data_IF_392050331952
#
_entry.id   IF_392050331952
#
_cell.length_a   1.000
_cell.length_b   1.000
_cell.length_c   1.000
_cell.angle_alpha   90.00
_cell.angle_beta   90.00
_cell.angle_gamma   90.00
#
_symmetry.space_group_name_H-M   'P 1'
#
loop_
_entity.id
_entity.type
_entity.pdbx_description
1 polymer ?
#
# COMPACT_ATOMS: atom_id res chain seq x y z
N UNK A 1 0.37 1.04 -9.87
CA UNK A 1 0.99 2.37 -9.71
C UNK A 1 1.19 2.64 -8.54
N UNK A 2 2.28 3.76 -7.98
CA UNK A 2 3.05 3.65 -7.11
C UNK A 2 2.94 5.25 -6.69
N UNK A 3 2.32 5.74 -5.90
CA UNK A 3 1.99 7.07 -5.78
C UNK A 3 2.38 7.98 -4.32
N UNK A 4 3.40 8.53 -4.14
CA UNK A 4 4.52 9.13 -3.25
C UNK A 4 3.73 10.63 -3.08
N UNK A 5 3.56 11.54 -1.94
CA UNK A 5 3.54 12.67 -1.49
C UNK A 5 4.42 14.06 -2.00
N UNK A 6 5.63 12.79 -2.26
CA UNK A 6 6.59 13.84 -2.64
C UNK A 6 6.84 13.76 -4.37
N UNK A 7 6.00 13.34 -5.68
CA UNK A 7 5.67 13.11 -6.91
C UNK A 7 4.45 14.10 -7.03
N UNK A 8 4.33 15.13 -7.58
CA UNK A 8 3.34 15.86 -8.16
C UNK A 8 3.21 15.28 -9.52
N UNK A 9 2.14 14.26 -9.22
CA UNK A 9 1.72 13.17 -10.39
C UNK A 9 3.46 11.77 -10.71
N UNK A 10 3.08 10.86 -10.35
CA UNK A 10 3.56 9.86 -10.65
C UNK A 10 4.63 10.35 -12.34
N UNK A 11 4.88 10.97 -13.38
CA UNK A 11 5.57 11.87 -13.85
C UNK A 11 6.95 11.78 -13.40
N UNK A 12 6.52 12.22 -11.63
CA UNK A 12 7.95 12.25 -11.37
C UNK A 12 8.95 11.55 -10.32
N UNK A 13 8.61 10.08 -10.31
CA UNK A 13 8.86 9.14 -9.32
C UNK A 13 10.49 8.59 -10.24
N UNK A 14 10.29 8.85 -11.67
CA UNK A 14 11.51 8.42 -12.45
C UNK A 14 12.85 9.70 -12.09
N UNK A 15 12.59 10.90 -11.29
CA UNK A 15 12.51 12.28 -11.77
C UNK A 15 13.43 11.87 -10.13
N UNK A 16 12.94 11.32 -9.12
CA UNK A 16 12.81 12.15 -7.48
C UNK A 16 14.11 11.47 -7.26
N UNK A 17 14.63 12.22 -6.58
CA UNK A 17 16.26 11.63 -6.27
C UNK A 17 16.34 10.73 -5.90
N UNK A 18 17.18 9.85 -5.98
CA UNK A 18 18.17 8.68 -5.91
C UNK A 18 17.96 8.31 -4.29
N UNK A 19 17.99 9.17 -3.63
CA UNK A 19 17.89 9.26 -1.99
C UNK A 19 16.39 9.58 -1.36
N UNK A 20 15.72 9.20 -1.91
CA UNK A 20 14.37 9.52 -1.52
C UNK A 20 13.30 8.34 -1.23
N UNK A 21 13.07 8.03 0.36
CA UNK A 21 12.70 7.21 0.88
C UNK A 21 11.52 6.67 -0.34
N UNK A 22 10.41 7.02 -0.87
CA UNK A 22 9.69 6.71 -1.46
C UNK A 22 9.80 5.96 -2.78
N UNK A 23 11.22 6.48 -2.91
CA UNK A 23 11.98 5.76 -4.49
C UNK A 23 12.54 4.42 -4.02
N UNK A 24 13.25 4.25 -2.75
CA UNK A 24 13.22 3.02 -2.25
C UNK A 24 12.29 2.22 -2.16
N UNK A 25 11.30 2.53 -1.57
CA UNK A 25 9.61 1.87 -0.97
C UNK A 25 9.52 1.50 -2.58
N UNK A 26 8.98 1.65 -3.23
CA UNK A 26 8.57 1.83 -4.97
C UNK A 26 9.75 0.68 -5.33
N UNK A 27 11.33 0.59 -5.30
CA UNK A 27 11.82 -0.26 -5.78
C UNK A 27 11.57 -1.48 -5.45
N UNK A 28 11.49 -1.31 -4.19
CA UNK A 28 11.33 -2.98 -3.55
C UNK A 28 10.13 -3.05 -3.45
N UNK A 29 8.68 -2.39 -3.84
CA UNK A 29 7.39 -3.40 -4.42
C UNK A 29 7.74 -4.05 -5.98
N UNK A 30 8.26 -3.30 -6.37
CA UNK A 30 8.46 -3.90 -8.15
C UNK A 30 9.25 -5.00 -7.85
N UNK A 31 10.67 -4.77 -7.22
CA UNK A 31 11.52 -5.77 -7.30
C UNK A 31 11.28 -7.03 -6.31
N UNK A 32 10.47 -7.06 -5.09
CA UNK A 32 10.57 -8.15 -4.37
C UNK A 32 8.78 -8.18 -4.16
N UNK A 33 7.55 -7.55 -4.06
CA UNK A 33 6.20 -7.69 -3.79
C UNK A 33 5.90 -8.17 -4.85
N UNK A 34 5.61 -7.40 -6.21
CA UNK A 34 4.84 -7.85 -7.45
C UNK A 34 5.01 -8.71 -8.09
N UNK A 35 6.43 -9.57 -7.74
CA UNK A 35 6.87 -10.63 -8.85
C UNK A 35 6.38 -12.39 -7.81
N UNK A 36 5.95 -11.75 -6.53
CA UNK A 36 5.19 -13.02 -5.26
C UNK A 36 3.85 -12.77 -5.69
N UNK A 37 3.30 -11.81 -5.78
CA UNK A 37 2.13 -11.63 -6.13
C UNK A 37 0.77 -12.01 -7.34
N UNK A 38 0.36 -13.17 -7.27
CA UNK A 38 -0.46 -13.21 -8.27
C UNK A 38 -1.91 -12.81 -8.38
N UNK A 39 -2.34 -12.01 -9.65
CA UNK A 39 -3.78 -11.11 -9.62
C UNK A 39 -3.78 -11.11 -11.30
N UNK A 40 -5.52 -11.01 -11.56
CA UNK A 40 -5.39 -10.37 -13.06
C UNK A 40 -5.19 -8.68 -13.15
N UNK A 41 -5.18 -8.14 -11.72
CA UNK A 41 -5.23 -6.27 -11.49
C UNK A 41 -4.02 -6.37 -12.01
N UNK A 42 -3.88 -4.98 -12.95
CA UNK A 42 -2.81 -4.60 -13.30
C UNK A 42 -1.57 -3.85 -12.59
N UNK A 43 -0.49 -3.98 -12.44
CA UNK A 43 0.60 -3.61 -11.65
C UNK A 43 0.81 -2.14 -12.46
N UNK A 44 0.53 -1.39 -11.74
CA UNK A 44 1.41 -0.13 -12.62
C UNK A 44 2.63 0.50 -11.92
N UNK A 45 3.86 -0.12 -12.91
CA UNK A 45 5.23 -0.03 -11.87
C UNK A 45 5.41 1.76 -12.38
N UNK A 46 6.39 1.81 -11.25
CA UNK A 46 7.17 3.23 -11.40
C UNK A 46 7.38 4.03 -12.42
N UNK A 47 7.38 3.55 -13.55
CA UNK A 47 7.81 3.78 -15.18
C UNK A 47 6.29 4.03 -15.75
N UNK A 48 5.45 3.67 -15.69
CA UNK A 48 4.20 3.61 -15.75
C UNK A 48 3.51 4.93 -15.68
N UNK A 49 3.30 5.75 -16.33
CA UNK A 49 2.70 7.21 -16.16
C UNK A 49 1.00 7.54 -15.58
N UNK A 50 0.51 6.68 -16.02
CA UNK A 50 -0.92 6.33 -16.13
C UNK A 50 -1.92 5.31 -15.71
N UNK A 51 -2.23 5.95 -14.78
CA UNK A 51 -3.46 4.15 -14.23
C UNK A 51 -4.49 4.33 -15.23
N UNK A 52 -4.70 2.83 -15.17
CA UNK A 52 -5.63 2.37 -15.91
C UNK A 52 -6.88 1.18 -14.89
N UNK A 53 -8.36 1.48 -15.77
CA UNK A 53 -9.07 0.62 -14.75
C UNK A 53 -8.50 -0.68 -14.37
N UNK A 54 -9.03 -1.23 -13.29
CA UNK A 54 -8.81 -2.72 -13.16
C UNK A 54 -7.19 -3.05 -12.51
N UNK A 55 -6.90 -1.54 -11.66
CA UNK A 55 -5.43 -1.61 -11.17
C UNK A 55 -5.25 -2.17 -9.76
N UNK A 56 -4.59 -2.39 -9.08
CA UNK A 56 -3.72 -2.33 -7.35
C UNK A 56 -2.22 -0.82 -7.55
N UNK A 57 -3.19 -0.40 -6.66
CA UNK A 57 -2.29 1.55 -6.77
C UNK A 57 -1.63 1.56 -5.38
N UNK A 58 -0.09 1.29 -4.92
CA UNK A 58 0.36 1.85 -3.62
C UNK A 58 0.59 3.10 -3.42
N UNK A 59 0.01 3.26 -2.30
CA UNK A 59 0.15 4.71 -2.01
C UNK A 59 0.65 4.55 -0.57
N UNK A 60 2.27 5.43 -0.67
CA UNK A 60 3.31 5.41 0.14
C UNK A 60 3.03 6.61 1.58
N UNK A 61 2.33 7.52 1.31
CA UNK A 61 2.01 8.61 2.26
C UNK A 61 0.91 8.71 2.02
N UNK A 62 0.25 10.11 2.86
CA UNK A 62 -1.29 10.97 2.86
C UNK A 62 -0.71 11.20 1.03
N UNK A 63 -2.29 11.07 0.52
CA UNK A 63 -2.47 12.09 -0.74
C UNK A 63 -2.61 13.05 -0.93
N UNK A 64 -2.49 13.97 -1.54
CA UNK A 64 -2.79 15.63 -1.69
C UNK A 64 -3.94 15.69 -2.55
N UNK A 65 -4.64 16.51 -2.62
CA UNK A 65 -6.66 16.76 -3.28
C UNK A 65 -6.10 16.28 -5.01
N UNK A 66 -4.92 16.62 -5.49
CA UNK A 66 -4.98 16.01 -7.37
C UNK A 66 -4.59 14.61 -7.45
N UNK A 67 -4.21 13.72 -6.36
CA UNK A 67 -4.32 12.46 -6.21
C UNK A 67 -6.05 11.78 -6.31
N UNK A 68 -6.06 12.39 -5.68
CA UNK A 68 -7.71 11.97 -5.67
C UNK A 68 -8.41 12.37 -6.60
N UNK A 69 -8.55 13.64 -6.98
CA UNK A 69 -9.21 14.01 -8.23
C UNK A 69 -8.71 13.37 -10.00
N UNK A 70 -7.09 12.61 -9.66
CA UNK A 70 -6.91 12.01 -10.71
C UNK A 70 -7.02 9.96 -10.15
N UNK A 71 -7.56 9.56 -8.93
CA UNK A 71 -7.64 8.09 -9.07
C UNK A 71 -9.58 8.03 -9.09
N UNK A 72 -10.01 8.81 -9.19
CA UNK A 72 -11.66 8.81 -9.50
C UNK A 72 -12.06 9.11 -10.51
N UNK A 73 -11.22 8.63 -11.51
CA UNK A 73 -10.96 8.81 -13.06
C UNK A 73 -11.06 7.03 -13.35
N UNK A 74 -10.56 6.66 -12.90
CA UNK A 74 -10.25 5.09 -12.97
C UNK A 74 -11.18 4.58 -12.40
N UNK A 75 -12.01 3.03 -12.58
CA UNK A 75 -12.64 2.04 -11.87
C UNK A 75 -11.84 1.00 -11.57
N UNK A 76 -12.62 0.12 -10.30
CA UNK A 76 -12.41 -1.29 -9.87
C UNK A 76 -10.66 -0.70 -9.62
N UNK A 77 -10.44 -0.47 -8.51
CA UNK A 77 -9.27 0.30 -7.98
C UNK A 77 -8.92 -0.92 -6.31
N UNK A 78 -7.53 -1.28 -6.53
CA UNK A 78 -7.12 -2.09 -5.07
C UNK A 78 -6.19 -1.00 -4.61
N UNK A 79 -6.35 -0.21 -3.33
CA UNK A 79 -5.54 0.71 -2.86
C UNK A 79 -4.94 0.47 -1.95
N UNK A 80 -2.93 -0.35 -1.79
CA UNK A 80 -2.55 -0.27 -0.82
C UNK A 80 -1.98 0.51 -0.60
N UNK A 81 -2.72 0.51 1.07
CA UNK A 81 -1.55 1.59 1.76
C UNK A 81 -1.13 1.48 2.68
N UNK A 82 0.28 2.38 2.77
CA UNK A 82 1.01 1.99 4.12
C UNK A 82 0.91 2.17 5.90
N UNK A 83 -0.08 2.90 5.64
CA UNK A 83 -0.37 3.78 6.97
C UNK A 83 -1.68 3.58 7.18
N UNK A 84 -2.58 3.41 8.14
CA UNK A 84 -3.68 2.91 8.44
C UNK A 84 -4.79 4.29 8.22
N UNK A 85 -4.11 5.08 8.98
CA UNK A 85 -5.18 6.54 8.89
C UNK A 85 -4.95 7.10 7.84
N UNK A 86 -4.80 6.54 6.31
CA UNK A 86 -4.73 6.82 5.16
C UNK A 86 -6.19 5.77 4.55
N UNK A 87 -6.35 4.51 5.24
CA UNK A 87 -8.01 3.88 5.04
C UNK A 87 -9.18 4.32 5.05
N UNK A 88 -9.55 5.27 5.14
CA UNK A 88 -10.90 6.05 5.24
C UNK A 88 -10.79 6.75 4.37
N UNK A 89 -9.66 7.55 4.26
CA UNK A 89 -9.48 8.65 3.24
C UNK A 89 -9.28 8.43 1.83
N UNK A 90 -9.03 6.65 1.47
CA UNK A 90 -8.89 6.46 0.34
C UNK A 90 -10.46 5.41 -0.26
N UNK A 91 -10.83 4.88 1.36
CA UNK A 91 -12.05 4.18 0.56
C UNK A 91 -13.14 4.68 -0.35
N UNK A 92 -13.20 5.51 -0.33
CA UNK A 92 -14.14 5.89 -1.84
C UNK A 92 -13.89 6.17 -3.17
N UNK A 93 -12.44 6.10 -2.94
CA UNK A 93 -12.18 5.74 -4.14
C UNK A 93 -12.15 4.31 -5.35
N UNK A 94 -11.99 2.70 -3.84
CA UNK A 94 -11.96 2.26 -4.70
C UNK A 94 -11.97 0.95 -3.17
N UNK A 95 -11.58 -0.73 -3.28
CA UNK A 95 -11.55 -1.29 -2.09
C UNK A 95 -9.93 -0.83 -1.81
N UNK A 96 -9.86 -0.86 -0.39
CA UNK A 96 -8.25 -0.52 0.07
C UNK A 96 -8.24 -1.79 1.30
N UNK A 97 -6.62 -1.70 0.95
CA UNK A 97 -5.94 -2.98 1.57
C UNK A 97 -4.82 -1.89 2.34
N UNK A 98 -4.93 -2.37 4.26
CA UNK A 98 -3.45 -1.84 4.85
C UNK A 98 -2.06 -3.07 5.00
N UNK A 99 -1.56 -2.66 4.20
CA UNK A 99 -0.08 -3.00 4.16
C UNK A 99 0.83 -2.74 4.61
N UNK A 100 1.90 -2.93 6.12
CA UNK A 100 2.63 -2.27 6.54
C UNK A 100 3.81 -2.06 5.63
N UNK A 101 4.43 -0.78 5.60
CA UNK A 101 6.09 -1.01 5.22
C UNK A 101 6.86 -1.83 5.13
N UNK A 102 7.41 -2.66 4.20
CA UNK A 102 8.29 -3.63 4.59
C UNK A 102 9.46 -3.22 4.10
N UNK A 103 10.48 -4.32 4.65
CA UNK A 103 11.91 -4.21 4.07
C UNK A 103 12.44 -5.79 3.44
N UNK A 104 13.82 -5.46 3.07
CA UNK A 104 14.63 -6.46 2.72
C UNK A 104 15.40 -6.68 3.91
N UNK A 105 14.78 -7.34 4.80
CA UNK A 105 15.53 -7.49 6.20
C UNK A 105 16.74 -8.32 6.34
N UNK A 106 16.98 -9.23 5.48
CA UNK A 106 18.59 -10.20 5.50
C UNK A 106 19.11 -9.18 4.84
N UNK A 107 18.82 -8.33 3.39
CA UNK A 107 20.07 -6.87 3.16
C UNK A 107 20.41 -5.89 3.98
N UNK A 108 19.08 -5.74 4.96
CA UNK A 108 19.40 -4.75 6.06
C UNK A 108 20.15 -5.57 7.35
N UNK A 109 20.27 -6.39 7.71
CA UNK A 109 21.47 -7.32 8.41
C UNK A 109 22.43 -7.37 8.17
N UNK A 110 22.90 -7.32 7.21
CA UNK A 110 24.15 -7.29 6.38
C UNK A 110 24.90 -6.17 6.79
N UNK A 111 24.08 -5.17 7.04
CA UNK A 111 25.02 -3.68 7.51
C UNK A 111 25.01 -3.76 9.27
N UNK A 112 25.14 -4.82 9.69
CA UNK A 112 24.78 -4.94 11.54
C UNK A 112 26.54 -5.41 11.80
N UNK A 113 26.98 -3.81 12.70
CA UNK A 113 27.77 -4.04 13.66
C UNK A 113 28.00 -4.13 14.71
N UNK A 114 29.02 -3.56 15.67
CA UNK A 114 29.01 -2.71 16.69
C UNK A 114 28.94 -1.51 17.15
N UNK A 115 28.14 -0.72 18.11
CA UNK A 115 27.57 -0.13 18.70
C UNK A 115 28.59 1.14 19.16
N UNK A 116 29.34 1.70 18.46
CA UNK A 116 30.41 2.62 19.21
C UNK A 116 30.01 3.91 19.19
N UNK A 117 28.72 4.82 18.98
CA UNK A 117 27.58 5.90 19.12
C UNK A 117 26.79 5.54 19.65
N UNK A 118 26.36 7.37 20.04
CA UNK A 118 25.40 6.94 20.92
C UNK A 118 23.68 7.31 20.57
N UNK A 119 23.48 8.35 19.66
CA UNK A 119 22.51 8.58 19.10
C UNK A 119 22.88 9.71 17.85
N UNK A 120 21.53 9.05 16.66
CA UNK A 120 21.29 10.21 15.68
C UNK A 120 20.32 10.30 15.11
N UNK A 121 19.59 11.19 14.10
CA UNK A 121 18.85 11.25 13.89
C UNK A 121 19.07 11.46 12.34
N UNK A 122 18.02 10.50 11.43
CA UNK A 122 17.69 9.86 10.20
C UNK A 122 16.63 10.81 8.96
N UNK A 123 16.39 10.76 8.11
CA UNK A 123 15.69 11.49 6.93
C UNK A 123 16.27 13.11 6.50
N UNK A 124 14.76 14.03 6.34
CA UNK A 124 15.25 14.73 5.60
C UNK A 124 15.45 16.09 6.68
N UNK A 125 16.54 16.71 6.79
CA UNK A 125 16.69 18.17 7.90
C UNK A 125 15.12 18.77 8.15
N UNK A 126 14.37 18.93 7.33
CA UNK A 126 13.24 19.90 7.82
C UNK A 126 12.22 18.86 8.55
N UNK A 127 12.23 17.49 8.36
CA UNK A 127 11.91 16.54 9.42
C UNK A 127 11.95 17.01 11.03
N UNK A 128 13.16 17.70 11.00
CA UNK A 128 13.66 17.61 12.47
C UNK A 128 13.38 19.24 13.26
N UNK A 129 12.95 20.16 12.41
CA UNK A 129 12.43 21.31 12.39
C UNK A 129 11.26 21.85 13.59
N UNK A 130 11.89 21.78 14.44
CA UNK A 130 11.27 21.94 15.65
C UNK A 130 10.83 20.53 16.65
N UNK A 131 11.70 19.71 16.28
CA UNK A 131 11.61 18.33 17.33
C UNK A 131 12.75 18.49 18.54
N UNK A 132 12.83 17.65 19.23
CA UNK A 132 13.88 17.79 20.07
C UNK A 132 14.74 16.63 20.09
N UNK A 133 14.72 15.73 18.64
CA UNK A 133 16.12 15.42 18.29
C UNK A 133 17.11 15.61 18.04
N UNK A 134 18.25 14.85 18.86
CA UNK A 134 19.74 15.73 19.17
C UNK A 134 20.39 14.78 18.27
N UNK A 135 21.68 14.26 18.67
CA UNK A 135 22.98 14.23 18.23
C UNK A 135 23.23 13.88 16.54
N UNK A 136 23.88 12.89 15.85
CA UNK A 136 24.76 13.15 14.89
C UNK A 136 23.36 13.08 13.56
N UNK A 137 23.62 13.86 12.54
CA UNK A 137 22.36 13.55 11.78
C UNK A 137 23.15 12.85 10.31
N UNK A 138 22.19 11.65 10.16
CA UNK A 138 22.15 10.82 8.84
C UNK A 138 21.23 11.25 7.83
N UNK A 139 22.01 11.53 6.45
CA UNK A 139 21.06 11.58 5.66
C UNK A 139 21.72 12.36 4.35
N UNK A 140 20.93 12.53 3.12
CA UNK A 140 20.99 12.72 2.03
C UNK A 140 22.56 12.12 1.24
N UNK A 141 22.83 11.08 1.91
CA UNK A 141 23.54 9.46 1.20
C UNK A 141 23.04 8.91 0.50
N UNK A 142 23.27 7.73 -0.44
CA UNK A 142 23.22 6.77 -0.88
C UNK A 142 22.73 5.84 0.36
N UNK A 143 21.54 4.79 -0.03
CA UNK A 143 21.18 3.58 0.90
C UNK A 143 21.66 2.77 1.76
N UNK A 144 22.87 2.34 0.71
CA UNK A 144 24.28 1.82 1.50
C UNK A 144 25.05 2.37 2.85
N UNK A 145 25.54 3.85 2.50
CA UNK A 145 26.02 4.63 3.08
C UNK A 145 25.19 4.89 4.36
N UNK A 146 23.94 4.83 4.09
CA UNK A 146 22.94 5.46 5.79
C UNK A 146 22.98 4.00 6.26
N UNK A 147 23.09 2.55 5.79
CA UNK A 147 22.77 1.54 6.51
C UNK A 147 24.27 1.58 7.08
N UNK A 148 25.15 1.73 6.63
CA UNK A 148 26.55 1.54 6.86
C UNK A 148 26.64 2.59 8.09
N UNK A 149 26.08 3.84 8.05
CA UNK A 149 26.53 4.90 9.36
C UNK A 149 25.35 4.50 10.35
N UNK A 150 23.97 4.10 10.02
CA UNK A 150 23.15 3.99 11.52
C UNK A 150 23.66 3.11 11.66
N UNK A 151 24.01 1.85 11.25
CA UNK A 151 24.76 0.70 11.79
C UNK A 151 25.73 1.05 13.17
N UNK A 152 25.93 1.89 13.18
CA UNK A 152 26.94 2.12 14.31
C UNK A 152 26.50 3.07 15.60
N UNK A 153 25.45 3.37 15.39
CA UNK A 153 24.51 4.10 16.56
C UNK A 153 23.51 2.79 17.33
N UNK A 154 23.34 3.31 19.13
CA UNK A 154 23.14 2.77 19.82
C UNK A 154 21.05 3.11 19.81
N UNK A 155 21.44 4.51 19.62
CA UNK A 155 19.73 5.49 19.13
C UNK A 155 19.72 5.76 18.15
N UNK A 156 18.03 6.00 17.42
CA UNK A 156 18.39 6.77 16.10
C UNK A 156 16.50 7.29 16.72
N UNK A 157 16.59 8.71 16.29
CA UNK A 157 15.36 9.00 16.03
C UNK A 157 15.02 9.03 14.36
N UNK A 158 13.96 7.88 14.32
CA UNK A 158 13.42 7.56 12.94
C UNK A 158 12.31 7.30 12.95
N UNK A 159 11.92 7.61 11.51
CA UNK A 159 10.14 7.25 11.17
C UNK A 159 10.21 6.72 10.10
N UNK A 160 8.88 6.03 9.55
CA UNK A 160 8.51 5.21 8.76
C UNK A 160 9.49 4.03 8.59
N UNK A 161 10.13 3.73 6.82
CA UNK A 161 10.86 2.40 6.21
C UNK A 161 12.62 2.66 7.73
N UNK A 162 12.63 4.25 8.09
CA UNK A 162 14.19 4.25 8.15
C UNK A 162 13.80 3.79 9.80
N UNK A 163 12.89 4.09 10.61
CA UNK A 163 12.67 3.45 12.18
C UNK A 163 12.79 1.65 11.76
N UNK A 164 12.20 1.16 11.16
CA UNK A 164 12.11 -0.16 10.43
C UNK A 164 13.47 -0.73 10.57
N UNK A 165 14.19 -0.05 9.45
CA UNK A 165 15.64 -0.08 9.47
C UNK A 165 16.69 0.08 10.70
N UNK A 166 16.30 0.83 11.34
CA UNK A 166 17.28 1.47 12.86
C UNK A 166 16.88 -0.13 13.73
N UNK A 167 15.76 -0.30 13.67
CA UNK A 167 15.57 -1.34 14.54
C UNK A 167 15.87 -3.05 14.12
N UNK A 168 16.04 -2.79 12.34
CA UNK A 168 16.76 -4.15 12.29
C UNK A 168 18.33 -4.31 12.78
N UNK A 169 18.84 -3.11 12.46
CA UNK A 169 20.04 -2.42 12.57
C UNK A 169 20.10 -2.55 14.22
N UNK A 170 19.21 -2.83 15.13
CA UNK A 170 19.53 -3.26 16.51
C UNK A 170 20.24 -1.69 17.52
N UNK A 171 19.05 -0.60 16.86
CA UNK A 171 19.20 0.54 17.41
C UNK A 171 17.43 0.81 18.18
N UNK A 172 17.99 1.24 19.24
CA UNK A 172 16.30 1.72 20.23
C UNK A 172 15.93 2.81 19.30
N UNK A 173 15.06 2.70 18.50
CA UNK A 173 14.03 3.97 17.62
C UNK A 173 13.56 5.08 18.65
N UNK A 174 14.20 6.06 18.57
CA UNK A 174 13.14 6.84 19.74
C UNK A 174 12.24 7.82 19.30
N UNK A 175 10.82 8.56 20.06
CA UNK A 175 10.16 8.77 19.51
C UNK A 175 10.49 10.43 18.87
N UNK A 176 10.22 10.87 17.92
CA UNK A 176 10.71 11.80 17.45
C UNK A 176 9.60 13.30 18.17
N UNK A 177 8.42 13.60 18.44
CA UNK A 177 7.41 14.27 18.50
C UNK A 177 5.82 14.07 18.55
N UNK A 178 5.15 14.36 18.78
CA UNK A 178 3.68 14.18 19.15
C UNK A 178 3.48 14.35 17.20
N UNK A 179 4.05 14.90 16.51
CA UNK A 179 3.80 14.86 14.71
C UNK A 179 3.82 13.56 14.53
N UNK A 180 4.43 12.90 14.85
CA UNK A 180 4.69 11.38 14.29
C UNK A 180 4.30 10.29 15.55
N UNK A 181 4.22 9.70 14.42
CA UNK A 181 3.97 8.07 14.83
C UNK A 181 4.41 7.55 16.08
N UNK A 182 4.03 7.33 16.97
CA UNK A 182 4.87 6.34 17.81
C UNK A 182 5.86 5.25 17.50
N UNK A 183 7.37 5.02 17.94
CA UNK A 183 8.11 3.96 17.36
C UNK A 183 7.73 2.67 17.24
N UNK A 184 6.77 1.60 18.13
CA UNK A 184 6.17 0.88 18.18
C UNK A 184 5.33 0.55 17.26
N UNK A 185 4.53 1.38 16.44
CA UNK A 185 3.87 1.25 15.06
C UNK A 185 4.63 0.44 13.96
N UNK A 186 5.88 1.16 13.80
CA UNK A 186 7.33 0.71 12.51
C UNK A 186 7.41 -0.72 13.10
N UNK A 187 6.64 -1.75 13.03
CA UNK A 187 6.75 -3.28 13.20
C UNK A 187 8.06 -4.05 11.64
N UNK A 188 9.13 -4.51 12.64
CA UNK A 188 9.57 -5.12 11.17
C UNK A 188 8.83 -6.50 10.44
N UNK A 189 8.45 -6.28 8.78
CA UNK A 189 7.95 -7.08 8.37
C UNK A 189 8.85 -7.12 7.07
N UNK A 190 9.11 -8.34 6.93
CA UNK A 190 10.28 -8.58 5.45
C UNK A 190 9.28 -8.61 4.17
N UNK A 191 10.05 -8.50 3.41
CA UNK A 191 9.28 -8.34 1.60
C UNK A 191 8.23 -9.48 1.80
N UNK A 192 9.17 -10.66 1.77
CA UNK A 192 8.34 -12.05 1.25
C UNK A 192 7.00 -11.84 2.15
N UNK A 193 7.20 -11.76 3.60
CA UNK A 193 5.91 -12.13 3.92
C UNK A 193 4.62 -10.72 4.00
N UNK A 194 5.21 -9.19 3.62
CA UNK A 194 4.28 -8.37 2.82
C UNK A 194 3.70 -8.65 1.87
N UNK A 195 4.42 -9.57 0.48
CA UNK A 195 3.78 -10.17 -0.54
C UNK A 195 2.81 -11.80 0.00
N UNK A 196 3.06 -12.02 0.96
CA UNK A 196 1.96 -13.34 1.39
C UNK A 196 0.86 -12.56 1.92
N UNK A 197 1.12 -11.62 2.53
CA UNK A 197 0.21 -10.97 3.30
C UNK A 197 -0.68 -10.57 2.43
N UNK A 198 -0.18 -9.39 1.56
CA UNK A 198 -1.04 -9.12 0.05
C UNK A 198 -1.95 -9.95 -0.60
N UNK A 199 -0.84 -11.38 -0.60
CA UNK A 199 -1.71 -12.11 -1.59
C UNK A 199 -2.98 -12.71 -0.67
N UNK A 200 -2.66 -12.87 0.21
CA UNK A 200 -3.82 -13.15 0.94
C UNK A 200 -5.26 -12.47 1.15
N UNK A 201 -4.73 -11.19 1.65
CA UNK A 201 -5.88 -9.83 1.18
C UNK A 201 -6.51 -10.26 0.05
N UNK A 202 -5.91 -9.81 -1.09
CA UNK A 202 -6.45 -10.04 -2.31
C UNK A 202 -7.13 -11.13 -2.54
N UNK A 203 -7.06 -12.51 -1.80
CA UNK A 203 -7.29 -13.76 -2.41
C UNK A 203 -8.89 -13.61 -1.57
N UNK A 204 -8.65 -13.25 -0.40
CA UNK A 204 -10.00 -12.58 0.53
C UNK A 204 -11.25 -11.31 0.11
N UNK A 205 -10.60 -10.45 -0.61
CA UNK A 205 -11.16 -9.53 -1.36
C UNK A 205 -12.06 -10.15 -2.48
N UNK A 206 -11.24 -11.00 -3.43
CA UNK A 206 -11.37 -11.18 -4.26
C UNK A 206 -12.87 -12.41 -4.35
N UNK A 207 -12.12 -13.83 -3.32
CA UNK A 207 -13.54 -14.21 -2.51
C UNK A 207 -15.02 -13.97 -2.34
N UNK A 208 -14.89 -12.83 -1.39
CA UNK A 208 -15.74 -11.93 -1.04
C UNK A 208 -16.78 -11.32 -2.28
N UNK A 209 -15.76 -10.71 -3.48
CA UNK A 209 -16.95 -10.65 -4.95
C UNK A 209 -17.28 -11.71 -5.58
N UNK A 210 -16.85 -12.85 -6.02
CA UNK A 210 -17.13 -14.05 -5.87
C UNK A 210 -18.66 -14.70 -5.69
N UNK A 211 -18.69 -14.32 -4.22
CA UNK A 211 -19.96 -15.17 -3.47
C UNK A 211 -20.61 -14.18 -3.68
N UNK A 212 -20.78 -12.94 -4.35
CA UNK A 212 -21.71 -11.92 -4.57
C UNK A 212 -21.82 -11.83 -6.16
N UNK A 213 -21.47 -12.44 -6.63
CA UNK A 213 -21.52 -13.05 -8.25
C UNK A 213 -22.79 -13.60 -8.51
N UNK A 214 -23.52 -13.44 -9.70
CA UNK A 214 -24.79 -13.77 -9.82
C UNK A 214 -24.63 -14.21 -11.49
N UNK A 215 -25.48 -15.04 -11.80
CA UNK A 215 -25.98 -15.57 -13.41
C UNK A 215 -27.30 -15.46 -13.10
N UNK A 216 -27.57 -15.07 -14.58
CA UNK A 216 -29.41 -15.26 -15.03
C UNK A 216 -28.97 -16.69 -15.58
N UNK A 217 -29.82 -17.53 -15.33
CA UNK A 217 -29.85 -18.91 -15.86
C UNK A 217 -30.38 -19.13 -16.65
N UNK A 218 -31.21 -18.54 -17.51
CA UNK A 218 -31.78 -18.71 -18.91
C UNK A 218 -30.92 -18.20 -19.61
N UNK A 219 -30.15 -16.38 -19.40
CA UNK A 219 -29.14 -16.27 -20.85
C UNK A 219 -27.57 -17.12 -20.63
N UNK A 220 -27.27 -17.70 -19.30
CA UNK A 220 -25.84 -17.86 -18.61
C UNK A 220 -24.96 -16.42 -18.28
N UNK A 221 -25.42 -15.24 -18.44
CA UNK A 221 -25.07 -14.28 -18.35
C UNK A 221 -24.48 -14.06 -16.96
N UNK A 222 -23.49 -13.18 -16.48
CA UNK A 222 -22.71 -13.42 -15.40
C UNK A 222 -22.16 -11.98 -14.62
N UNK A 223 -22.67 -11.90 -14.09
CA UNK A 223 -22.74 -10.39 -13.30
C UNK A 223 -21.82 -10.44 -11.71
N UNK A 224 -20.91 -9.60 -11.80
CA UNK A 224 -20.28 -9.45 -10.49
C UNK A 224 -21.08 -9.02 -8.94
N UNK A 225 -22.05 -8.71 -9.10
CA UNK A 225 -23.08 -8.03 -8.07
C UNK A 225 -24.39 -8.00 -8.71
N UNK A 226 -25.33 -8.33 -7.33
CA UNK A 226 -26.81 -8.09 -7.85
C UNK A 226 -27.37 -7.10 -8.78
N UNK A 227 -26.41 -5.82 -8.07
CA UNK A 227 -26.61 -4.26 -8.81
C UNK A 227 -26.77 -4.45 -9.97
N UNK A 228 -25.21 -4.70 -10.87
CA UNK A 228 -25.22 -5.17 -11.81
C UNK A 228 -25.94 -5.72 -12.61
N UNK A 229 -26.36 -6.88 -11.89
CA UNK A 229 -27.65 -7.93 -12.99
C UNK A 229 -29.15 -7.10 -13.04
N UNK A 230 -29.39 -6.02 -11.60
CA UNK A 230 -30.60 -5.21 -11.83
C UNK A 230 -30.55 -4.46 -12.79
N UNK A 231 -29.69 -3.29 -12.72
CA UNK A 231 -29.07 -2.73 -13.88
C UNK A 231 -29.46 -3.07 -15.07
N UNK A 232 -28.61 -3.80 -15.50
CA UNK A 232 -28.38 -4.70 -16.94
C UNK A 232 -29.92 -5.00 -17.57
N UNK A 233 -30.85 -5.82 -16.93
CA UNK A 233 -32.06 -6.30 -16.84
C UNK A 233 -33.18 -5.04 -16.39
N UNK A 234 -33.04 -4.19 -16.40
CA UNK A 234 -33.77 -3.01 -15.88
C UNK A 234 -34.96 -3.33 -14.83
N UNK A 235 -34.31 -4.41 -13.85
CA UNK A 235 -35.27 -4.49 -12.88
C UNK A 235 -34.58 -4.15 -11.06
N UNK A 236 -35.29 -4.12 -10.15
CA UNK A 236 -35.18 -4.01 -8.81
C UNK A 236 -34.10 -4.53 -8.50
N UNK A 237 -33.80 -4.02 -7.71
CA UNK A 237 -32.41 -4.61 -6.55
C UNK A 237 -33.08 -6.25 -5.70
N UNK A 238 -34.41 -6.00 -5.52
CA UNK A 238 -35.55 -6.45 -4.58
C UNK A 238 -35.86 -7.94 -5.75
N UNK A 239 -36.06 -7.68 -6.77
CA UNK A 239 -36.21 -8.65 -7.67
C UNK A 239 -34.97 -9.61 -7.90
N UNK A 240 -33.80 -9.66 -7.47
CA UNK A 240 -32.78 -10.12 -8.08
C UNK A 240 -32.60 -10.94 -6.88
N UNK A 241 -32.08 -10.29 -5.99
CA UNK A 241 -32.21 -10.76 -4.62
C UNK A 241 -33.17 -11.68 -4.15
N UNK A 242 -34.60 -11.51 -4.28
CA UNK A 242 -35.60 -12.21 -4.05
C UNK A 242 -35.73 -13.67 -5.04
N UNK A 243 -35.79 -13.46 -6.17
CA UNK A 243 -35.13 -14.70 -7.29
C UNK A 243 -33.99 -15.69 -7.07
N UNK A 244 -33.17 -14.84 -6.38
CA UNK A 244 -31.67 -15.62 -5.58
C UNK A 244 -32.30 -16.49 -4.35
N UNK A 245 -33.29 -15.33 -3.82
CA UNK A 245 -33.28 -16.32 -2.15
C UNK A 245 -34.17 -17.67 -2.09
N UNK A 246 -35.33 -16.89 -3.30
CA UNK A 246 -36.59 -18.10 -2.99
C UNK A 246 -35.77 -19.01 -4.52
N UNK A 247 -35.36 -19.52 -4.63
CA UNK A 247 -34.65 -19.82 -6.40
C UNK A 247 -35.41 -20.39 -7.31
N UNK A 248 -36.55 -19.17 -7.52
CA UNK A 248 -37.52 -19.03 -8.27
C UNK A 248 -37.04 -18.04 -9.65
N UNK A 249 -38.04 -18.16 -10.67
CA UNK A 249 -38.51 -16.97 -11.38
C UNK A 249 -39.09 -15.82 -10.93
N UNK A 250 -38.66 -14.70 -10.97
CA UNK A 250 -39.03 -13.37 -10.75
C UNK A 250 -39.28 -12.55 -11.91
N UNK A 251 -40.22 -11.72 -12.38
CA UNK A 251 -39.47 -10.82 -13.45
C UNK A 251 -39.75 -11.71 -14.71
N UNK A 252 -40.04 -13.13 -14.62
CA UNK A 252 -39.10 -13.92 -16.08
C UNK A 252 -37.87 -13.93 -16.07
N UNK A 253 -37.01 -13.78 -15.11
CA UNK A 253 -35.69 -13.86 -14.88
C UNK A 253 -35.12 -14.44 -14.13
N UNK A 254 -34.41 -15.58 -13.90
CA UNK A 254 -33.87 -16.69 -12.95
C UNK A 254 -32.31 -16.14 -12.70
N UNK A 255 -32.07 -16.06 -11.31
CA UNK A 255 -30.94 -15.61 -11.01
C UNK A 255 -30.25 -16.90 -9.90
N UNK A 256 -29.10 -17.25 -9.72
CA UNK A 256 -28.29 -17.94 -8.62
C UNK A 256 -27.31 -17.30 -8.21
N UNK A 257 -26.74 -17.20 -7.29
CA UNK A 257 -25.43 -16.87 -6.67
C UNK A 257 -24.13 -17.51 -6.92
N UNK A 258 -23.15 -17.50 -7.73
CA UNK A 258 -22.02 -18.37 -8.08
C UNK A 258 -21.29 -18.48 -6.74
#
# INVERSE_FOLDING_TARGET
MIISHNSPGYKKLNNASRWNGAYYYSKEIVKNIIPRVHTTYNWVTINTQECVDHSIVFIHNNLHPEHYDYLEQYKDLILVVGVPETLPKVAHLGKAIYLPLSVDVEYVKQFQTEKDKDVCFVGRPNKFDGTQATGDYIGGCPREELLERLAHYKQAYAVGRCAIEAKILGCEVLPYDPRFPDPSVWKILDNKDAADRLQNKLDDLLRREEGKSVIEIKSGERFRTITEAAEHFGVSLSTVSKSIHEGREVAGLKFMRL
#
